data_IF_057566307379
#
_entry.id   IF_057566307379
#
_cell.length_a   1.000
_cell.length_b   1.000
_cell.length_c   1.000
_cell.angle_alpha   90.00
_cell.angle_beta   90.00
_cell.angle_gamma   90.00
#
_symmetry.space_group_name_H-M   'P 1'
#
loop_
_entity.id
_entity.type
_entity.pdbx_description
1 polymer ?
#
# COMPACT_ATOMS: atom_id res chain seq x y z
N UNK A 1 6.44 -1.99 13.89
CA UNK A 1 7.57 -2.25 15.48
C UNK A 1 7.25 -1.29 16.23
N UNK A 2 7.53 0.31 16.09
CA UNK A 2 7.38 1.01 16.64
C UNK A 2 6.31 1.11 17.95
N UNK A 3 5.19 1.24 17.08
CA UNK A 3 3.37 1.13 17.93
C UNK A 3 3.87 -0.35 18.93
N UNK A 4 4.16 -1.48 18.15
CA UNK A 4 3.92 -2.80 18.44
C UNK A 4 5.16 -2.58 19.78
N UNK A 5 6.25 -1.74 19.79
CA UNK A 5 7.36 -1.51 21.21
C UNK A 5 7.05 -0.78 22.26
N UNK A 6 5.69 -0.35 22.19
CA UNK A 6 5.16 0.98 22.59
C UNK A 6 6.42 2.09 22.79
N UNK A 7 6.89 2.40 21.71
CA UNK A 7 7.77 3.48 21.48
C UNK A 7 8.88 3.16 21.45
N UNK A 8 9.81 2.07 21.32
CA UNK A 8 11.03 1.74 21.15
C UNK A 8 12.10 3.15 20.41
N UNK A 9 13.25 3.42 21.43
CA UNK A 9 14.12 4.50 20.15
C UNK A 9 14.80 3.80 19.20
N UNK A 10 15.08 2.68 19.53
CA UNK A 10 15.72 1.75 17.67
C UNK A 10 14.76 2.22 17.00
N UNK A 11 13.51 1.79 17.35
CA UNK A 11 12.05 2.07 15.98
C UNK A 11 12.21 3.15 15.51
N UNK A 12 12.26 4.24 16.34
CA UNK A 12 12.36 5.60 15.82
C UNK A 12 13.35 5.79 15.07
N UNK A 13 14.21 5.84 15.25
CA UNK A 13 15.87 5.47 14.82
C UNK A 13 15.59 5.39 13.48
N UNK A 14 15.53 3.91 13.40
CA UNK A 14 15.00 3.69 12.12
C UNK A 14 14.07 4.08 11.30
N UNK A 15 12.95 4.72 11.81
CA UNK A 15 11.57 4.77 11.04
C UNK A 15 12.01 6.55 10.37
N UNK A 16 12.95 7.60 11.16
CA UNK A 16 13.53 8.28 10.81
C UNK A 16 14.58 8.30 10.01
N UNK A 17 15.02 7.20 9.88
CA UNK A 17 16.41 7.31 9.05
C UNK A 17 15.70 6.98 7.39
N UNK A 18 14.62 6.18 7.55
CA UNK A 18 13.62 5.81 6.17
C UNK A 18 13.13 6.57 5.73
N UNK A 19 12.42 7.93 6.75
CA UNK A 19 11.61 8.87 6.20
C UNK A 19 12.49 9.71 5.52
N UNK A 20 14.23 10.42 6.27
CA UNK A 20 14.92 11.15 5.35
C UNK A 20 15.33 10.32 4.41
N UNK A 21 16.02 9.54 4.29
CA UNK A 21 15.71 8.45 2.65
C UNK A 21 14.97 8.71 1.82
N UNK A 22 13.44 8.76 2.39
CA UNK A 22 12.09 9.42 1.07
C UNK A 22 12.25 11.27 0.75
N UNK A 23 13.50 11.85 1.13
CA UNK A 23 13.55 12.68 0.24
C UNK A 23 13.90 12.96 -0.98
N UNK A 24 14.00 12.05 -1.42
CA UNK A 24 15.09 12.14 -3.06
C UNK A 24 13.13 12.21 -3.72
N UNK A 25 12.03 12.13 -3.12
CA UNK A 25 10.46 11.78 -3.94
C UNK A 25 10.47 13.32 -3.65
N UNK A 26 11.09 14.21 -3.13
CA UNK A 26 10.53 15.85 -2.83
C UNK A 26 11.43 16.54 -2.93
N UNK A 27 12.11 16.85 -4.38
CA UNK A 27 12.99 16.98 -4.86
C UNK A 27 12.53 19.04 -5.04
N UNK A 28 13.73 19.65 -4.39
CA UNK A 28 13.70 20.93 -4.16
C UNK A 28 12.76 21.99 -5.68
N UNK A 29 13.77 21.36 -7.12
CA UNK A 29 13.37 21.93 -7.81
C UNK A 29 11.94 21.52 -8.47
N UNK A 30 10.86 20.46 -7.66
CA UNK A 30 9.94 20.16 -7.92
C UNK A 30 8.74 20.99 -6.60
N UNK A 31 9.08 21.59 -6.06
CA UNK A 31 8.42 22.15 -5.28
C UNK A 31 8.20 21.58 -3.91
N UNK A 32 9.07 20.30 -3.73
CA UNK A 32 9.06 19.57 -2.66
C UNK A 32 7.46 18.79 -3.03
N UNK A 33 7.18 18.87 -4.20
CA UNK A 33 5.95 17.69 -4.26
C UNK A 33 6.35 16.53 -4.84
N UNK A 34 5.44 15.47 -4.35
CA UNK A 34 5.83 14.23 -4.85
C UNK A 34 6.13 13.93 -5.59
N UNK A 35 7.46 13.38 -6.21
CA UNK A 35 7.36 13.06 -7.62
C UNK A 35 8.43 11.47 -7.74
N UNK A 36 8.04 10.71 -8.83
CA UNK A 36 8.53 9.54 -8.91
C UNK A 36 9.89 10.21 -9.64
N UNK A 37 11.32 9.45 -9.69
CA UNK A 37 12.48 9.76 -10.71
C UNK A 37 12.02 9.51 -12.14
N UNK A 38 11.38 8.62 -12.85
CA UNK A 38 11.24 8.66 -13.67
C UNK A 38 10.36 9.63 -14.63
N UNK A 39 9.71 10.75 -13.45
CA UNK A 39 8.65 11.60 -14.20
C UNK A 39 9.57 12.46 -14.94
N UNK A 40 10.46 12.59 -14.46
CA UNK A 40 11.93 14.11 -14.84
C UNK A 40 12.04 13.58 -16.64
N UNK A 41 12.84 12.18 -16.94
CA UNK A 41 13.32 12.11 -18.24
C UNK A 41 11.69 11.10 -19.08
N UNK A 42 10.64 10.98 -18.53
CA UNK A 42 9.32 10.83 -19.01
C UNK A 42 9.30 9.54 -19.35
N UNK A 43 9.50 8.23 -18.79
CA UNK A 43 9.88 6.79 -19.33
C UNK A 43 9.29 6.42 -17.73
N UNK A 44 8.35 6.36 -16.84
CA UNK A 44 7.68 5.78 -16.23
C UNK A 44 6.96 4.64 -17.15
N UNK A 45 6.74 3.48 -16.55
CA UNK A 45 5.97 2.61 -17.04
C UNK A 45 5.21 2.01 -16.23
N UNK A 46 3.78 1.32 -16.86
CA UNK A 46 2.33 1.61 -15.96
C UNK A 46 2.73 1.41 -14.30
N UNK A 47 3.33 0.60 -14.00
CA UNK A 47 4.11 0.37 -12.16
C UNK A 47 4.21 1.24 -11.70
N UNK A 48 5.13 2.13 -11.92
CA UNK A 48 5.76 3.74 -11.82
C UNK A 48 5.00 4.62 -11.82
N UNK A 49 4.41 4.66 -12.27
CA UNK A 49 3.21 5.87 -12.40
C UNK A 49 2.02 5.86 -11.10
N UNK A 50 2.01 4.72 -10.21
CA UNK A 50 1.10 4.27 -9.53
C UNK A 50 2.15 4.20 -7.87
N UNK A 51 3.85 4.18 -7.64
CA UNK A 51 4.18 3.91 -6.24
C UNK A 51 4.10 4.90 -5.14
N UNK A 52 4.55 6.39 -6.24
CA UNK A 52 4.00 7.42 -5.26
C UNK A 52 2.97 7.62 -4.38
N UNK A 53 1.59 6.76 -4.51
CA UNK A 53 0.76 6.76 -4.26
C UNK A 53 0.28 5.85 -3.12
N UNK A 54 1.42 4.83 -2.76
CA UNK A 54 1.97 3.70 -1.89
C UNK A 54 2.77 4.58 -0.61
N UNK A 55 3.54 5.46 -1.21
CA UNK A 55 4.67 6.24 -0.27
C UNK A 55 3.60 6.92 0.50
N UNK A 56 2.77 7.54 -0.02
CA UNK A 56 1.79 8.61 0.36
C UNK A 56 0.46 7.99 1.15
N UNK A 57 0.54 6.73 1.18
CA UNK A 57 -0.76 6.04 2.25
C UNK A 57 0.14 5.42 3.23
N UNK A 58 1.57 4.62 3.35
CA UNK A 58 2.42 4.86 4.55
C UNK A 58 2.73 5.89 5.18
N UNK A 59 2.87 7.17 4.57
CA UNK A 59 3.09 8.04 5.57
C UNK A 59 2.14 8.73 6.76
N UNK A 60 1.26 8.32 5.55
CA UNK A 60 -0.66 8.56 6.08
C UNK A 60 -0.44 7.69 7.80
N UNK A 61 -0.01 6.35 7.61
CA UNK A 61 -0.29 5.12 8.47
C UNK A 61 0.56 5.18 9.49
N UNK A 62 1.82 5.73 8.93
CA UNK A 62 3.03 6.04 9.84
C UNK A 62 2.78 7.03 10.83
N UNK A 63 2.22 8.69 10.40
CA UNK A 63 1.94 9.54 10.77
C UNK A 63 0.88 8.96 12.12
N UNK A 64 0.13 8.29 12.17
CA UNK A 64 -0.62 7.70 13.23
C UNK A 64 -0.20 6.47 14.03
N UNK A 65 0.48 5.94 13.60
CA UNK A 65 1.17 4.68 14.72
C UNK A 65 2.82 4.96 15.17
N UNK A 66 3.18 5.69 14.86
CA UNK A 66 4.35 6.77 15.18
C UNK A 66 3.72 8.37 14.89
N UNK A 67 3.17 8.99 16.02
CA UNK A 67 2.79 9.87 15.54
C UNK A 67 4.12 11.31 15.85
N UNK A 68 5.40 10.93 15.94
CA UNK A 68 6.17 11.57 16.43
C UNK A 68 6.74 11.81 14.67
N UNK A 69 6.20 11.14 13.55
CA UNK A 69 6.58 11.41 12.38
C UNK A 69 5.84 12.32 11.55
N UNK A 70 4.56 12.55 12.23
CA UNK A 70 3.20 13.66 12.01
C UNK A 70 4.08 14.73 11.14
N UNK A 71 5.03 15.77 11.74
CA UNK A 71 5.67 16.82 11.54
C UNK A 71 6.56 16.47 10.82
N UNK A 72 7.05 15.37 9.96
CA UNK A 72 8.23 15.51 8.97
C UNK A 72 7.24 14.81 8.06
N UNK A 73 6.14 14.20 7.65
CA UNK A 73 5.92 13.66 6.51
C UNK A 73 4.26 14.49 6.32
N UNK A 74 3.32 15.06 7.46
CA UNK A 74 2.17 15.64 6.82
C UNK A 74 2.34 16.85 6.05
N UNK A 75 3.26 17.83 6.37
CA UNK A 75 3.23 19.15 5.30
C UNK A 75 3.55 18.41 3.51
N UNK A 76 4.42 17.27 3.62
CA UNK A 76 4.52 16.80 2.06
C UNK A 76 3.79 16.15 1.74
N UNK A 77 2.68 15.50 2.44
CA UNK A 77 1.31 14.89 1.92
C UNK A 77 0.52 16.04 1.70
N UNK A 78 0.49 17.12 2.50
CA UNK A 78 -0.73 18.54 2.13
C UNK A 78 -0.22 19.22 0.72
N UNK A 79 1.00 19.16 0.80
CA UNK A 79 1.54 19.60 -0.70
C UNK A 79 1.56 19.26 -1.82
N UNK A 80 1.76 17.74 -1.86
CA UNK A 80 1.55 16.99 -2.69
C UNK A 80 -0.30 16.32 -3.36
N UNK A 81 -1.11 16.45 -2.32
CA UNK A 81 -2.28 16.47 -2.34
C UNK A 81 -3.03 17.14 -3.18
N UNK A 82 -2.70 18.86 -2.47
CA UNK A 82 -3.06 20.06 -3.60
C UNK A 82 -2.35 19.74 -4.91
N UNK A 83 -1.36 19.68 -5.02
CA UNK A 83 -1.18 19.38 -6.58
C UNK A 83 -1.64 18.44 -7.37
N UNK A 84 -1.63 16.90 -6.53
CA UNK A 84 -2.23 16.58 -7.31
C UNK A 84 -3.88 16.83 -7.57
N UNK A 85 -4.72 16.97 -6.65
CA UNK A 85 -5.92 17.76 -7.05
C UNK A 85 -6.00 18.87 -8.28
N UNK A 86 -4.86 19.93 -8.48
CA UNK A 86 -5.12 20.58 -9.08
C UNK A 86 -4.61 20.07 -10.90
N UNK A 87 -3.77 18.68 -10.87
CA UNK A 87 -3.65 18.26 -11.82
C UNK A 87 -4.72 17.33 -12.51
N UNK A 88 -6.17 17.47 -11.33
CA UNK A 88 -7.50 16.62 -11.96
C UNK A 88 -7.98 17.29 -12.77
N UNK A 89 -7.89 18.09 -13.74
CA UNK A 89 -8.36 18.92 -14.75
C UNK A 89 -8.66 18.39 -16.40
N UNK A 90 -7.61 17.11 -16.54
CA UNK A 90 -8.09 16.66 -17.91
C UNK A 90 -8.93 16.26 -18.24
N UNK A 91 -9.28 16.09 -19.68
CA UNK A 91 -10.69 15.84 -20.70
C UNK A 91 -10.83 14.67 -20.84
N UNK A 92 -11.84 14.43 -19.87
CA UNK A 92 -12.71 13.26 -19.69
C UNK A 92 -12.80 12.15 -21.11
N UNK A 93 -11.87 10.83 -21.28
CA UNK A 93 -12.07 10.23 -22.41
C UNK A 93 -13.21 9.06 -22.43
N UNK A 94 -13.74 9.19 -21.43
CA UNK A 94 -14.65 7.64 -21.66
C UNK A 94 -16.31 8.49 -20.83
N UNK A 95 -16.31 9.84 -20.04
CA UNK A 95 -17.71 10.36 -19.69
C UNK A 95 -17.36 11.81 -19.36
N UNK A 96 -18.81 12.28 -19.77
CA UNK A 96 -18.50 13.92 -19.42
C UNK A 96 -18.65 14.35 -18.29
N UNK A 97 -18.78 13.50 -17.39
CA UNK A 97 -18.46 13.93 -15.93
C UNK A 97 -17.48 13.49 -15.01
N UNK A 98 -16.51 13.26 -15.66
CA UNK A 98 -14.94 12.78 -14.84
C UNK A 98 -13.98 13.55 -15.26
N UNK A 99 -13.54 13.96 -14.91
CA UNK A 99 -11.82 14.53 -14.69
C UNK A 99 -10.89 13.71 -14.60
N UNK A 100 -9.55 13.61 -15.49
CA UNK A 100 -8.66 12.81 -15.40
C UNK A 100 -7.38 13.48 -14.81
N UNK A 101 -6.49 13.00 -13.97
CA UNK A 101 -5.41 13.31 -12.82
C UNK A 101 -4.24 13.33 -13.90
N UNK A 102 -3.81 14.13 -13.54
CA UNK A 102 -2.22 13.61 -14.59
C UNK A 102 -0.81 13.35 -13.79
N UNK A 103 -0.03 12.85 -13.92
CA UNK A 103 1.19 11.86 -13.88
C UNK A 103 1.97 13.26 -13.35
N UNK A 104 2.61 14.44 -13.52
CA UNK A 104 3.26 15.53 -12.64
C UNK A 104 2.94 16.26 -12.25
N UNK A 105 2.20 16.17 -10.85
CA UNK A 105 1.88 17.15 -10.18
C UNK A 105 2.44 18.42 -9.98
N UNK A 106 3.99 18.40 -9.97
CA UNK A 106 4.72 19.78 -10.16
C UNK A 106 4.38 20.68 -11.39
N UNK A 107 3.78 20.02 -12.66
CA UNK A 107 3.37 20.76 -13.61
C UNK A 107 2.44 21.69 -13.05
N UNK A 108 1.65 22.42 -13.92
CA UNK A 108 0.82 23.43 -13.85
C UNK A 108 -0.44 23.29 -14.55
N UNK A 109 -1.46 22.70 -13.90
CA UNK A 109 -3.01 21.53 -13.83
C UNK A 109 -2.49 20.28 -14.79
N UNK A 110 -3.20 19.59 -16.31
CA UNK A 110 -2.94 18.52 -16.48
C UNK A 110 -1.52 18.24 -17.63
N UNK A 111 -0.93 17.23 -17.17
CA UNK A 111 0.37 17.18 -18.10
C UNK A 111 0.34 16.32 -19.23
N UNK A 112 -1.26 16.02 -20.09
CA UNK A 112 -1.43 15.19 -20.90
C UNK A 112 -1.45 13.52 -20.81
N UNK A 113 -0.92 13.08 -19.15
CA UNK A 113 -0.69 11.81 -18.88
C UNK A 113 -1.54 11.12 -17.75
N UNK A 114 -2.40 10.60 -18.61
CA UNK A 114 -3.36 9.71 -17.23
C UNK A 114 -3.66 8.28 -17.73
N UNK A 115 -4.43 7.58 -16.41
CA UNK A 115 -4.41 6.50 -16.53
C UNK A 115 -4.60 5.71 -15.35
N UNK A 116 -4.73 4.60 -14.81
CA UNK A 116 -5.49 3.77 -13.87
C UNK A 116 -4.54 4.57 -12.80
N UNK A 117 -3.41 4.31 -13.13
CA UNK A 117 -1.84 4.42 -12.21
C UNK A 117 -2.07 5.98 -11.51
N UNK A 118 -1.97 6.51 -12.42
CA UNK A 118 -1.92 8.17 -12.28
C UNK A 118 -3.40 8.89 -11.37
N UNK A 119 -4.03 7.88 -11.58
CA UNK A 119 -6.22 8.23 -10.57
C UNK A 119 -5.73 7.85 -9.41
N UNK A 120 -5.56 6.50 -9.71
CA UNK A 120 -4.78 5.64 -8.33
C UNK A 120 -3.95 6.28 -7.64
N UNK A 121 -2.81 7.23 -7.48
CA UNK A 121 -2.14 7.93 -6.93
C UNK A 121 -2.69 9.24 -6.31
N UNK A 122 -3.21 10.08 -7.52
CA UNK A 122 -4.05 11.04 -7.12
C UNK A 122 -4.94 10.83 -6.00
N UNK A 123 -5.77 9.92 -5.65
CA UNK A 123 -6.61 9.21 -4.98
C UNK A 123 -6.51 8.78 -3.45
N UNK A 124 -5.01 8.60 -3.80
CA UNK A 124 -4.22 7.95 -2.36
C UNK A 124 -3.43 9.16 -1.74
N UNK A 125 -3.02 9.96 -2.24
CA UNK A 125 -2.12 11.10 -1.80
C UNK A 125 -3.59 12.13 -1.38
N UNK A 126 -4.63 12.26 -1.91
CA UNK A 126 -5.88 13.53 -1.54
C UNK A 126 -6.42 12.24 0.03
N UNK A 127 -6.37 11.25 -0.30
CA UNK A 127 -7.43 10.88 0.82
C UNK A 127 -6.34 10.54 1.74
N UNK A 128 -4.93 10.62 1.76
CA UNK A 128 -3.63 10.68 2.70
C UNK A 128 -3.59 12.05 3.72
N UNK A 129 -4.15 12.80 2.87
CA UNK A 129 -4.47 14.43 3.71
C UNK A 129 -5.74 14.00 4.63
N UNK A 130 -6.94 13.43 4.35
CA UNK A 130 -8.11 12.91 5.51
C UNK A 130 -7.12 11.84 7.20
N UNK A 131 -6.19 11.94 7.06
CA UNK A 131 -5.40 10.95 8.23
C UNK A 131 -5.38 11.20 9.22
N UNK A 132 -5.64 12.50 9.43
CA UNK A 132 -5.96 13.44 11.02
C UNK A 132 -7.43 13.27 11.44
N UNK A 133 -8.51 12.90 10.18
CA UNK A 133 -9.58 12.79 10.90
C UNK A 133 -10.25 11.31 10.85
N UNK A 134 -9.02 10.26 10.60
CA UNK A 134 -9.56 9.40 10.42
C UNK A 134 -9.11 8.37 11.53
N UNK A 135 -10.24 7.10 11.98
CA UNK A 135 -9.37 6.05 12.93
C UNK A 135 -8.20 5.13 12.70
N UNK A 136 -7.10 5.47 13.86
CA UNK A 136 -5.95 4.95 13.74
C UNK A 136 -6.93 3.46 13.16
N UNK A 137 -5.70 2.40 12.45
CA UNK A 137 -5.69 0.97 12.30
C UNK A 137 -5.91 0.27 13.56
N UNK A 138 -6.37 -0.36 13.81
CA UNK A 138 -6.30 -1.47 15.41
C UNK A 138 -4.55 -1.93 15.02
N UNK A 139 -4.05 -2.49 16.39
CA UNK A 139 -3.03 -2.58 16.74
C UNK A 139 -3.27 -4.16 17.88
N UNK A 140 -2.16 -4.39 18.51
CA UNK A 140 -2.08 -5.67 19.12
C UNK A 140 -2.49 -4.69 20.60
N UNK A 141 -2.65 -3.51 20.77
CA UNK A 141 -3.29 -2.92 21.59
C UNK A 141 -4.68 -2.49 21.93
N UNK A 142 -4.95 -1.68 21.04
CA UNK A 142 -6.78 -1.22 20.58
C UNK A 142 -7.50 -1.98 20.07
N UNK A 143 -7.54 -3.00 19.72
CA UNK A 143 -8.56 -4.13 19.29
C UNK A 143 -7.85 -5.27 18.17
N UNK A 144 -8.92 -6.39 17.85
CA UNK A 144 -8.67 -7.17 17.12
C UNK A 144 -9.59 -8.70 18.38
N UNK A 145 -9.68 -9.46 17.50
CA UNK A 145 -10.22 -11.17 18.26
C UNK A 145 -9.34 -11.80 17.90
N UNK A 146 -8.00 -11.69 17.36
CA UNK A 146 -6.94 -12.54 16.79
C UNK A 146 -5.60 -12.26 17.95
N UNK A 147 -5.51 -12.93 19.30
CA UNK A 147 -4.11 -12.82 19.73
C UNK A 147 -3.17 -13.04 18.89
N UNK A 148 -2.54 -12.01 18.35
CA UNK A 148 -1.27 -12.51 17.69
C UNK A 148 -0.08 -12.27 18.53
N UNK A 149 1.26 -13.24 18.43
CA UNK A 149 1.92 -13.70 18.95
C UNK A 149 2.83 -12.56 19.19
N UNK A 150 3.13 -11.74 20.40
CA UNK A 150 4.15 -10.93 20.02
C UNK A 150 5.78 -11.16 20.28
N UNK A 151 5.87 -12.26 20.12
CA UNK A 151 7.61 -12.52 19.83
C UNK A 151 7.43 -13.25 18.68
N UNK A 152 6.70 -13.30 17.93
CA UNK A 152 6.53 -13.61 16.26
C UNK A 152 7.82 -13.31 15.47
N UNK A 153 8.97 -13.64 15.27
CA UNK A 153 10.15 -13.14 14.86
C UNK A 153 11.07 -12.26 15.61
N UNK A 154 11.27 -12.42 16.60
CA UNK A 154 11.89 -11.73 17.22
C UNK A 154 13.55 -12.07 17.65
N UNK A 155 13.74 -13.45 16.72
CA UNK A 155 14.47 -14.36 17.04
C UNK A 155 14.86 -15.04 18.88
N UNK A 156 13.81 -15.34 19.12
CA UNK A 156 13.84 -15.83 20.86
C UNK A 156 13.65 -17.18 19.74
N UNK A 157 13.86 -18.17 20.30
CA UNK A 157 14.16 -19.84 20.14
C UNK A 157 12.87 -20.06 20.78
N UNK A 158 12.02 -19.63 21.04
CA UNK A 158 10.49 -20.27 20.70
C UNK A 158 10.45 -21.08 19.51
N UNK A 159 10.14 -22.25 19.35
CA UNK A 159 10.14 -23.04 17.96
C UNK A 159 8.86 -22.29 17.66
N UNK A 160 8.71 -22.28 16.13
CA UNK A 160 7.30 -22.23 15.42
C UNK A 160 6.34 -22.56 15.90
N UNK A 161 5.31 -22.09 16.74
CA UNK A 161 4.16 -23.09 17.51
C UNK A 161 3.90 -24.12 16.11
N UNK A 162 4.79 -25.07 16.33
CA UNK A 162 3.92 -26.21 15.32
C UNK A 162 2.43 -25.97 16.11
N UNK A 163 1.77 -25.67 15.51
CA UNK A 163 0.50 -26.16 15.27
C UNK A 163 0.14 -27.75 15.17
N UNK A 164 0.05 -28.12 16.72
CA UNK A 164 -0.41 -29.80 16.72
C UNK A 164 -1.65 -29.69 15.87
N UNK A 165 -1.57 -29.72 14.84
CA UNK A 165 -2.40 -30.13 13.71
C UNK A 165 -2.97 -31.45 14.20
N UNK A 166 -3.69 -32.36 14.67
CA UNK A 166 -4.19 -33.47 14.83
C UNK A 166 -3.76 -34.48 13.97
N UNK A 167 -2.58 -35.64 14.00
CA UNK A 167 -2.59 -35.98 12.66
C UNK A 167 -3.87 -36.43 12.18
N UNK A 168 -3.27 -36.20 10.81
CA UNK A 168 -4.75 -36.29 9.59
C UNK A 168 -5.22 -37.89 10.20
N UNK A 169 -6.43 -37.63 10.44
CA UNK A 169 -7.20 -39.56 10.92
C UNK A 169 -7.15 -39.90 8.99
N UNK A 170 -7.47 -41.20 9.36
CA UNK A 170 -8.20 -42.23 8.19
C UNK A 170 -9.49 -41.40 7.02
N UNK A 171 -10.09 -40.44 7.77
CA UNK A 171 -11.29 -40.15 7.58
C UNK A 171 -10.89 -38.98 6.99
N UNK A 172 -9.88 -38.22 6.88
CA UNK A 172 -9.23 -36.39 6.47
C UNK A 172 -8.73 -36.96 5.20
N UNK A 173 -7.59 -38.13 5.12
CA UNK A 173 -7.08 -38.61 3.84
C UNK A 173 -8.16 -39.26 3.16
N UNK A 174 -9.44 -39.82 3.13
CA UNK A 174 -10.12 -40.64 2.39
C UNK A 174 -11.09 -38.95 1.96
N UNK A 175 -11.65 -38.01 2.51
CA UNK A 175 -12.18 -36.73 2.08
C UNK A 175 -11.23 -36.26 1.17
N UNK A 176 -9.51 -35.67 1.29
CA UNK A 176 -9.07 -35.46 0.78
C UNK A 176 -8.68 -36.27 -0.88
N UNK A 177 -8.47 -37.41 -0.79
CA UNK A 177 -8.35 -38.54 -1.94
C UNK A 177 -9.51 -38.39 -3.03
N UNK A 178 -10.68 -38.05 -2.26
CA UNK A 178 -12.07 -38.02 -2.93
C UNK A 178 -12.17 -36.91 -3.50
N UNK A 179 -12.42 -35.58 -3.24
CA UNK A 179 -11.82 -34.35 -3.34
C UNK A 179 -10.79 -33.82 -4.71
N UNK A 180 -9.65 -34.77 -4.58
CA UNK A 180 -8.63 -34.48 -5.00
C UNK A 180 -8.83 -35.10 -6.79
N UNK A 181 -9.56 -36.34 -6.42
CA UNK A 181 -10.05 -36.87 -7.58
C UNK A 181 -11.34 -36.72 -8.83
N UNK A 182 -12.10 -35.88 -7.79
CA UNK A 182 -13.04 -35.33 -8.15
C UNK A 182 -12.64 -34.13 -8.84
N UNK A 183 -11.89 -33.20 -8.42
CA UNK A 183 -11.20 -31.49 -8.80
C UNK A 183 -10.26 -32.46 -10.34
N UNK A 184 -10.17 -33.68 -10.82
CA UNK A 184 -9.06 -34.18 -11.63
C UNK A 184 -10.15 -34.62 -12.47
N UNK A 185 -11.08 -35.35 -12.64
CA UNK A 185 -12.05 -35.85 -13.20
C UNK A 185 -12.92 -34.41 -14.06
N UNK A 186 -12.93 -33.25 -13.23
CA UNK A 186 -13.84 -32.52 -13.65
C UNK A 186 -12.95 -31.52 -14.62
N UNK A 187 -11.96 -31.71 -14.09
CA UNK A 187 -10.39 -30.58 -14.72
C UNK A 187 -10.42 -30.98 -16.16
N UNK A 188 -10.21 -32.43 -16.41
CA UNK A 188 -10.24 -33.43 -17.22
C UNK A 188 -11.48 -33.13 -18.23
N UNK A 189 -12.42 -33.14 -18.17
CA UNK A 189 -13.73 -33.66 -18.33
C UNK A 189 -14.31 -32.06 -19.13
N UNK A 190 -13.99 -31.33 -18.00
CA UNK A 190 -14.16 -30.03 -18.62
C UNK A 190 -13.60 -29.66 -19.51
N UNK A 191 -12.24 -29.60 -19.79
CA UNK A 191 -11.06 -29.43 -20.74
C UNK A 191 -11.37 -30.24 -22.47
N UNK A 192 -11.26 -31.30 -21.90
CA UNK A 192 -12.30 -32.21 -23.05
C UNK A 192 -13.02 -31.81 -24.00
N UNK A 193 -14.35 -31.52 -22.48
CA UNK A 193 -15.58 -31.11 -23.42
C UNK A 193 -15.39 -29.35 -24.15
N UNK A 194 -14.71 -28.45 -23.60
CA UNK A 194 -14.22 -27.52 -24.32
C UNK A 194 -13.55 -27.31 -25.80
N UNK A 195 -12.96 -28.93 -25.91
CA UNK A 195 -11.99 -28.43 -26.99
C UNK A 195 -12.89 -29.78 -28.29
N UNK A 196 -13.37 -30.00 -27.93
CA UNK A 196 -14.39 -30.79 -28.75
C UNK A 196 -15.68 -29.72 -29.71
#
# INVERSE_FOLDING_TARGET
MYNYTNGSEIWAQRLTGFINKTSIFFPEQNRGILTEPCEGPQNCNGDMVSFKGYLARWFAVSAQLAPFTAPMVIPHLQKSGIAAAQSCVGPATTSSLSYECGNRWYWDGYDGKSGVGQQLAALSVISANMVQHAKAPLTSSSGGTSKGDPGLGTGQNEGIPTLDDPAATTGDKAGAAILTIFMIVSTLGGGYWLVK
#
